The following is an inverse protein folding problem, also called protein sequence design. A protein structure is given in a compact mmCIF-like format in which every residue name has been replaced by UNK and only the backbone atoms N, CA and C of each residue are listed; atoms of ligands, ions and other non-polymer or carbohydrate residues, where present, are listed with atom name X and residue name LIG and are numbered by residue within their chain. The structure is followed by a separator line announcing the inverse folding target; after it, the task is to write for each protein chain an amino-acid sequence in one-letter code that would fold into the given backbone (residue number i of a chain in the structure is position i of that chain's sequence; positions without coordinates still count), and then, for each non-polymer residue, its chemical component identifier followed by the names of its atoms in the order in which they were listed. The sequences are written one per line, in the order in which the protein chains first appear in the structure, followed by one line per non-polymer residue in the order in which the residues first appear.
data_IF_859020385368
#
_entry.id   IF_859020385368
#
_cell.length_a   1.000
_cell.length_b   1.000
_cell.length_c   1.000
_cell.angle_alpha   90.00
_cell.angle_beta   90.00
_cell.angle_gamma   90.00
#
_symmetry.space_group_name_H-M   'P 1'
#
loop_
_entity.id
_entity.type
_entity.pdbx_description
1 polymer ?
#
# COMPACT_ATOMS: atom_id res chain seq x y z
N UNK A 1 -1.35 28.00 -5.03
CA UNK A 1 0.22 27.77 -4.51
C UNK A 1 0.17 26.15 -4.41
N UNK A 2 0.00 25.27 -5.48
CA UNK A 2 0.20 24.32 -5.14
C UNK A 2 1.47 23.22 -4.78
N UNK A 3 1.54 22.58 -3.29
CA UNK A 3 2.80 22.23 -3.20
C UNK A 3 3.20 20.94 -4.19
N UNK A 4 4.55 20.90 -4.68
CA UNK A 4 5.07 19.51 -5.61
C UNK A 4 5.03 18.30 -5.02
N UNK A 5 4.15 17.46 -5.77
CA UNK A 5 3.88 16.05 -5.48
C UNK A 5 5.29 15.09 -5.00
N UNK A 6 6.48 15.75 -4.94
CA UNK A 6 7.26 15.26 -4.36
C UNK A 6 7.76 15.26 -2.64
N UNK A 7 6.69 16.54 -2.43
CA UNK A 7 7.13 16.89 -0.74
C UNK A 7 5.46 16.03 -0.32
N UNK A 8 4.62 16.00 -0.93
CA UNK A 8 3.88 15.24 -0.42
C UNK A 8 4.29 13.48 0.04
N UNK A 9 5.19 13.05 -1.17
CA UNK A 9 5.53 11.56 -1.11
C UNK A 9 6.77 11.32 0.06
N UNK A 10 7.54 12.81 0.56
CA UNK A 10 8.00 12.68 1.99
C UNK A 10 7.55 13.05 2.97
N UNK A 11 6.72 13.99 3.23
CA UNK A 11 6.02 13.75 4.37
C UNK A 11 5.01 12.26 4.50
N UNK A 12 4.46 11.83 4.11
CA UNK A 12 3.97 10.38 4.27
C UNK A 12 5.35 9.32 4.77
N UNK A 13 6.24 9.56 4.75
CA UNK A 13 7.26 8.71 4.94
C UNK A 13 7.55 9.63 6.61
N UNK A 14 7.59 10.19 7.00
CA UNK A 14 7.53 11.03 8.19
C UNK A 14 7.09 10.31 9.03
N UNK A 15 7.91 9.63 10.52
CA UNK A 15 7.38 9.27 11.80
C UNK A 15 6.29 10.11 12.56
N UNK A 16 4.75 9.68 11.99
CA UNK A 16 4.41 10.47 13.11
C UNK A 16 4.34 9.92 14.80
N UNK A 17 4.95 10.14 15.26
CA UNK A 17 5.33 9.94 16.64
C UNK A 17 3.91 10.42 17.37
N UNK A 18 3.18 9.15 17.55
CA UNK A 18 2.66 8.78 19.02
C UNK A 18 2.19 7.75 18.85
N UNK A 19 3.20 6.67 18.58
CA UNK A 19 2.75 4.99 18.91
C UNK A 19 2.60 4.88 20.53
N UNK A 20 2.13 4.82 21.14
CA UNK A 20 1.84 4.32 22.82
C UNK A 20 3.13 3.19 22.73
N UNK A 21 3.84 3.40 23.51
CA UNK A 21 4.43 2.15 24.20
C UNK A 21 4.10 0.78 25.00
N UNK A 22 4.39 -0.22 23.66
CA UNK A 22 3.93 -1.42 24.31
C UNK A 22 4.89 -2.32 25.08
N UNK A 23 4.36 -2.31 26.52
CA UNK A 23 5.31 -2.77 27.37
C UNK A 23 4.63 -4.31 27.12
N UNK A 24 5.44 -5.91 27.67
CA UNK A 24 5.26 -6.85 28.48
C UNK A 24 4.90 -7.08 29.41
N UNK A 25 3.37 -7.58 29.78
CA UNK A 25 3.13 -8.35 30.98
C UNK A 25 3.69 -9.67 30.99
N UNK A 26 4.90 -9.94 31.92
CA UNK A 26 5.27 -11.33 32.32
C UNK A 26 4.59 -12.23 33.71
N UNK A 27 3.94 -13.47 33.31
CA UNK A 27 3.98 -13.94 34.20
C UNK A 27 4.23 -15.25 34.57
N UNK A 28 4.32 -16.43 35.87
CA UNK A 28 4.87 -17.78 35.57
C UNK A 28 3.37 -18.37 35.86
N UNK A 29 3.54 -18.88 34.37
CA UNK A 29 2.11 -20.59 34.44
C UNK A 29 2.98 -21.59 34.14
N UNK A 30 2.03 -22.70 34.62
CA UNK A 30 2.53 -24.31 34.68
C UNK A 30 2.08 -24.78 33.56
N UNK A 31 2.61 -25.79 32.67
CA UNK A 31 1.99 -26.29 31.56
C UNK A 31 0.57 -26.79 31.44
N UNK A 32 -0.10 -27.34 32.52
CA UNK A 32 -1.43 -27.29 32.55
C UNK A 32 -1.83 -26.12 32.41
N UNK A 33 -2.13 -24.65 32.92
CA UNK A 33 -2.60 -23.26 33.11
C UNK A 33 -2.44 -23.10 31.53
N UNK A 34 -1.42 -22.84 31.20
CA UNK A 34 -1.10 -22.72 29.75
C UNK A 34 -2.05 -23.61 28.28
N UNK A 35 -2.01 -24.58 28.64
CA UNK A 35 -3.16 -25.62 27.62
C UNK A 35 -4.59 -25.05 28.19
N UNK A 36 -4.72 -24.98 29.17
CA UNK A 36 -6.10 -23.93 29.56
C UNK A 36 -6.56 -23.38 28.55
N UNK A 37 -5.45 -22.02 29.16
CA UNK A 37 -5.51 -20.93 28.41
C UNK A 37 -5.67 -20.72 26.79
N UNK A 38 -4.95 -21.79 25.96
CA UNK A 38 -4.50 -21.84 25.25
C UNK A 38 -6.10 -22.64 24.19
N UNK A 39 -6.32 -23.51 24.97
CA UNK A 39 -8.17 -24.12 24.89
C UNK A 39 -9.06 -22.92 25.17
N UNK A 40 -8.84 -22.00 26.04
CA UNK A 40 -10.00 -21.22 26.56
C UNK A 40 -9.74 -19.95 24.86
N UNK A 41 -8.34 -19.38 24.67
CA UNK A 41 -8.35 -18.64 23.58
C UNK A 41 -8.51 -18.85 22.13
N UNK A 42 -9.25 -20.79 21.74
CA UNK A 42 -9.76 -20.93 20.72
C UNK A 42 -8.82 -20.40 19.09
N UNK A 43 -9.33 -19.38 18.33
CA UNK A 43 -9.05 -19.11 17.35
C UNK A 43 -7.75 -17.75 17.09
N UNK A 44 -8.41 -17.22 18.62
CA UNK A 44 -7.60 -15.70 18.85
C UNK A 44 -5.79 -15.80 19.40
N UNK A 45 -5.22 -15.10 19.30
CA UNK A 45 -3.54 -15.54 19.94
C UNK A 45 -4.52 -14.95 21.46
N UNK A 46 -3.21 -15.93 22.24
CA UNK A 46 -3.24 -16.01 23.56
C UNK A 46 -2.96 -14.39 24.25
N UNK A 47 -2.28 -13.65 23.98
CA UNK A 47 -2.03 -12.30 24.27
C UNK A 47 -3.34 -11.55 24.30
N UNK A 48 -4.35 -11.98 23.16
CA UNK A 48 -5.38 -11.16 22.63
C UNK A 48 -6.79 -11.62 23.47
N UNK A 49 -6.46 -12.89 23.54
CA UNK A 49 -7.11 -13.58 25.13
C UNK A 49 -7.22 -12.99 26.21
N UNK A 50 -6.31 -12.98 26.66
CA UNK A 50 -5.79 -12.18 27.62
C UNK A 50 -6.21 -10.73 27.84
N UNK A 51 -5.67 -10.18 27.12
CA UNK A 51 -5.67 -8.52 26.54
C UNK A 51 -7.31 -8.66 26.83
N UNK A 52 -8.34 -9.45 26.28
CA UNK A 52 -9.37 -8.71 26.15
C UNK A 52 -9.99 -9.40 27.60
N UNK A 53 -9.99 -10.44 28.23
CA UNK A 53 -10.11 -10.73 29.63
C UNK A 53 -9.70 -9.24 30.78
N UNK A 54 -8.42 -9.09 30.94
CA UNK A 54 -7.93 -8.50 31.63
C UNK A 54 -8.33 -6.67 31.08
N UNK A 55 -8.98 -6.67 29.95
CA UNK A 55 -9.01 -4.99 29.95
C UNK A 55 -10.94 -5.20 29.36
N UNK A 56 -11.27 -5.57 29.70
CA UNK A 56 -12.77 -5.83 29.90
C UNK A 56 -13.50 -5.65 28.44
N UNK A 57 -12.71 -6.40 27.47
CA UNK A 57 -13.33 -6.79 26.31
C UNK A 57 -13.43 -5.51 25.32
N UNK A 58 -13.48 -4.23 25.37
CA UNK A 58 -12.55 -2.99 24.93
C UNK A 58 -11.76 -2.72 23.76
N UNK A 59 -11.20 -3.63 24.02
CA UNK A 59 -9.67 -3.35 23.60
C UNK A 59 -10.05 -3.38 21.70
N UNK A 60 -9.67 -2.49 21.25
CA UNK A 60 -9.61 -2.63 19.51
C UNK A 60 -8.70 -3.73 19.45
N UNK A 61 -9.08 -5.06 19.12
CA UNK A 61 -8.81 -6.45 18.59
C UNK A 61 -7.80 -5.84 16.85
N UNK A 62 -6.58 -5.70 17.56
CA UNK A 62 -5.06 -5.59 16.18
C UNK A 62 -6.04 -6.24 14.61
N UNK A 63 -6.73 -4.79 14.11
CA UNK A 63 -7.33 -4.91 12.81
C UNK A 63 -6.58 -6.47 11.63
N UNK A 64 -7.29 -7.61 11.95
CA UNK A 64 -6.49 -8.86 11.03
C UNK A 64 -6.06 -8.72 9.55
N UNK A 65 -5.02 -8.14 9.80
CA UNK A 65 -4.43 -8.20 8.30
C UNK A 65 -4.44 -9.45 7.31
N UNK A 66 -5.06 -9.36 6.33
CA UNK A 66 -5.60 -9.77 5.12
C UNK A 66 -4.03 -10.40 4.74
N UNK A 67 -3.54 -11.91 4.25
CA UNK A 67 -2.74 -11.97 3.95
C UNK A 67 -2.73 -11.92 2.39
N UNK A 68 -2.03 -11.35 1.75
CA UNK A 68 -1.89 -11.21 0.10
C UNK A 68 -2.16 -12.25 -0.21
N UNK A 69 -3.12 -12.68 -1.10
CA UNK A 69 -3.73 -13.87 -2.32
C UNK A 69 -2.98 -13.72 -3.24
N UNK A 70 -2.61 -15.32 -3.67
CA UNK A 70 -1.47 -15.19 -5.05
C UNK A 70 -1.76 -14.27 -6.20
N UNK A 71 -2.90 -14.06 -6.43
CA UNK A 71 -3.49 -12.61 -7.14
C UNK A 71 -3.45 -11.16 -6.91
N UNK A 72 -3.38 -10.98 -5.21
CA UNK A 72 -2.71 -10.09 -4.93
C UNK A 72 -1.42 -9.89 -5.61
N UNK A 73 -0.25 -10.54 -5.56
CA UNK A 73 0.93 -11.05 -5.70
C UNK A 73 1.15 -10.59 -6.83
N UNK A 74 0.68 -11.29 -7.98
CA UNK A 74 0.58 -11.15 -9.61
C UNK A 74 0.47 -9.48 -9.98
N UNK A 75 -1.00 -9.14 -9.50
CA UNK A 75 -1.04 -7.90 -9.64
C UNK A 75 -0.26 -6.60 -8.87
N UNK A 76 0.73 -6.93 -7.52
CA UNK A 76 1.38 -5.92 -7.66
C UNK A 76 2.94 -6.06 -8.14
N UNK A 77 3.10 -7.40 -8.81
CA UNK A 77 4.17 -7.16 -10.00
C UNK A 77 4.18 -6.65 -11.01
N UNK A 78 2.74 -6.81 -11.38
CA UNK A 78 2.68 -5.88 -12.45
C UNK A 78 2.54 -4.63 -12.52
N UNK A 79 1.98 -3.93 -11.24
CA UNK A 79 2.53 -2.51 -11.24
C UNK A 79 3.75 -1.88 -10.65
N UNK A 80 4.61 -3.20 -10.26
CA UNK A 80 5.63 -3.15 -10.22
C UNK A 80 6.66 -2.61 -11.08
N UNK A 81 6.06 -3.60 -12.22
CA UNK A 81 6.82 -3.44 -13.84
C UNK A 81 6.13 -2.30 -14.69
N UNK A 82 5.08 -1.75 -14.02
CA UNK A 82 4.74 -0.36 -14.91
C UNK A 82 5.68 0.35 -14.46
N UNK A 83 5.38 0.49 -13.03
CA UNK A 83 6.46 1.70 -12.30
C UNK A 83 8.20 1.85 -12.80
N UNK A 84 8.52 0.19 -13.19
CA UNK A 84 9.92 0.38 -13.72
C UNK A 84 10.22 0.38 -15.58
N UNK A 85 8.59 0.73 -16.28
CA UNK A 85 8.51 0.83 -17.79
C UNK A 85 9.52 2.17 -17.91
N UNK A 86 10.18 2.78 -17.11
CA UNK A 86 10.85 3.96 -17.33
C UNK A 86 9.80 5.16 -18.34
N UNK A 87 8.77 4.82 -18.37
CA UNK A 87 7.59 6.00 -18.76
C UNK A 87 7.95 7.38 -18.80
N UNK A 88 8.58 7.67 -17.62
CA UNK A 88 8.38 9.08 -17.26
C UNK A 88 10.07 9.88 -18.12
N UNK A 89 11.45 8.22 -18.53
CA UNK A 89 12.12 8.72 -19.48
C UNK A 89 11.86 8.65 -21.10
N UNK A 90 11.20 8.16 -21.14
CA UNK A 90 10.74 7.75 -22.66
C UNK A 90 10.00 9.37 -23.03
N UNK A 91 9.09 9.98 -22.31
CA UNK A 91 8.17 10.60 -22.31
C UNK A 91 8.53 12.00 -22.31
N UNK A 92 10.10 12.24 -21.82
CA UNK A 92 11.34 13.36 -21.66
C UNK A 92 12.00 13.17 -22.88
N UNK A 93 12.10 11.88 -23.77
CA UNK A 93 12.78 12.24 -24.57
C UNK A 93 11.71 12.55 -26.33
N UNK A 94 10.38 12.11 -25.90
CA UNK A 94 9.56 12.52 -27.05
C UNK A 94 9.72 13.92 -27.08
N UNK A 95 9.59 14.57 -25.49
CA UNK A 95 9.09 16.31 -25.39
C UNK A 95 10.67 16.73 -25.65
N UNK A 96 12.35 16.02 -26.06
CA UNK A 96 13.21 16.40 -26.67
C UNK A 96 12.95 16.71 -27.64
N UNK A 97 12.69 15.73 -28.44
CA UNK A 97 12.27 15.58 -30.20
C UNK A 97 11.41 16.52 -30.34
N UNK A 98 10.27 16.56 -30.12
CA UNK A 98 9.32 17.88 -30.69
C UNK A 98 10.43 19.04 -29.99
N UNK A 99 10.61 19.41 -29.22
CA UNK A 99 11.18 20.71 -28.87
C UNK A 99 12.29 21.65 -30.20
N UNK A 100 13.45 20.03 -30.43
CA UNK A 100 14.12 20.03 -31.61
C UNK A 100 13.74 19.84 -32.72
N UNK A 101 12.54 19.94 -33.03
CA UNK A 101 11.30 19.43 -34.03
C UNK A 101 11.92 18.34 -35.02
N UNK A 102 12.64 17.60 -34.81
CA UNK A 102 12.85 16.10 -35.00
C UNK A 102 11.96 15.38 -34.89
N UNK A 103 10.32 16.31 -34.03
CA UNK A 103 9.09 15.14 -34.22
C UNK A 103 8.12 15.75 -34.77
N UNK A 104 7.59 15.57 -35.91
CA UNK A 104 6.43 16.42 -36.35
C UNK A 104 5.12 16.25 -35.48
N UNK A 105 4.95 17.57 -34.63
CA UNK A 105 3.82 17.64 -33.76
C UNK A 105 2.47 17.48 -34.65
N UNK A 106 2.26 16.79 -34.97
CA UNK A 106 0.45 17.10 -35.77
C UNK A 106 -0.83 16.49 -34.95
N UNK A 107 -1.50 17.06 -35.13
CA UNK A 107 -2.97 17.47 -34.27
C UNK A 107 -3.83 15.69 -33.73
N UNK A 108 -2.99 15.17 -34.97
CA UNK A 108 -3.56 13.63 -34.54
C UNK A 108 -2.86 12.96 -33.68
N UNK A 109 -1.27 13.10 -33.66
CA UNK A 109 -0.24 12.42 -32.95
C UNK A 109 -0.49 13.34 -31.39
N UNK A 110 -0.94 14.39 -31.23
CA UNK A 110 -1.51 14.99 -29.58
C UNK A 110 -2.70 13.99 -29.41
N UNK A 111 -3.88 13.91 -29.87
CA UNK A 111 -5.08 12.91 -29.26
C UNK A 111 -4.41 11.85 -29.23
N UNK A 112 -3.71 10.73 -30.05
CA UNK A 112 -3.32 9.69 -29.62
C UNK A 112 -2.16 9.32 -28.92
N UNK A 113 -1.71 10.68 -28.14
CA UNK A 113 -0.63 10.75 -27.20
C UNK A 113 -1.61 10.85 -26.07
N UNK A 114 -2.26 11.97 -25.74
CA UNK A 114 -3.10 12.04 -25.02
C UNK A 114 -4.44 10.91 -24.34
N UNK A 115 -4.44 10.21 -25.47
CA UNK A 115 -5.20 8.59 -25.31
C UNK A 115 -4.52 7.74 -24.32
N UNK A 116 -3.40 7.50 -24.82
CA UNK A 116 -2.21 6.55 -24.42
C UNK A 116 -1.96 6.52 -23.21
N UNK A 117 -2.32 7.78 -22.62
CA UNK A 117 -1.93 8.04 -21.08
C UNK A 117 -2.69 8.03 -20.42
N UNK A 118 -4.12 8.47 -21.16
CA UNK A 118 -5.19 8.56 -20.18
C UNK A 118 -5.12 6.73 -19.77
N UNK A 119 -5.34 5.71 -20.99
CA UNK A 119 -5.61 4.04 -20.93
C UNK A 119 -4.50 4.08 -20.14
N UNK A 120 -3.26 3.89 -20.11
CA UNK A 120 -1.87 3.84 -18.60
C UNK A 120 -2.83 4.45 -17.66
N UNK A 121 -3.17 5.17 -17.31
CA UNK A 121 -3.45 5.59 -16.21
C UNK A 121 -4.59 4.87 -15.97
N UNK A 122 -5.53 4.78 -16.51
CA UNK A 122 -7.13 3.63 -16.20
C UNK A 122 -6.36 2.47 -15.63
N UNK A 123 -5.60 1.82 -16.56
CA UNK A 123 -4.70 0.93 -16.29
C UNK A 123 -4.10 0.71 -14.67
N UNK A 124 -3.51 1.66 -14.30
CA UNK A 124 -2.82 1.66 -13.45
C UNK A 124 -4.08 1.91 -11.89
N UNK A 125 -4.61 2.64 -12.39
CA UNK A 125 -6.12 3.10 -10.96
C UNK A 125 -6.86 1.81 -10.81
N UNK A 126 -6.96 0.60 -11.90
CA UNK A 126 -7.62 -0.74 -11.80
C UNK A 126 -6.47 -1.38 -11.01
N UNK A 127 -5.31 -1.82 -11.35
CA UNK A 127 -4.27 -2.42 -10.39
C UNK A 127 -4.47 -1.83 -8.90
N UNK A 128 -4.40 -0.74 -8.73
CA UNK A 128 -3.81 0.07 -7.08
C UNK A 128 -5.83 -0.72 -6.74
N UNK A 129 -6.64 -0.26 -7.15
CA UNK A 129 -8.08 -0.75 -6.63
C UNK A 129 -8.34 -2.19 -6.66
N UNK A 130 -7.56 -2.90 -7.57
CA UNK A 130 -7.56 -4.62 -7.05
C UNK A 130 -7.10 -4.93 -6.38
N UNK A 131 -5.70 -3.84 -5.87
CA UNK A 131 -4.98 -4.40 -4.44
C UNK A 131 -5.44 -3.51 -3.45
N UNK A 132 -6.88 -2.78 -3.21
CA UNK A 132 -6.91 -2.85 -2.15
C UNK A 132 -6.19 -1.43 -1.30
N UNK A 133 -5.15 -0.90 -2.28
CA UNK A 133 -4.71 -0.03 -1.60
C UNK A 133 -5.08 1.21 -2.09
N UNK A 134 -5.44 2.34 -0.89
CA UNK A 134 -6.23 4.07 -1.17
C UNK A 134 -5.18 4.43 -2.67
N UNK A 135 -5.68 4.78 -3.75
CA UNK A 135 -5.12 5.35 -4.58
C UNK A 135 -5.18 6.81 -3.96
N UNK A 136 -4.13 7.53 -3.77
CA UNK A 136 -4.06 8.66 -3.76
C UNK A 136 -4.32 9.65 -4.86
N UNK A 137 -4.91 10.69 -5.19
CA UNK A 137 -5.78 10.77 -6.54
C UNK A 137 -4.99 12.11 -6.68
#
# INVERSE_FOLDING_TARGET
MSASPIRIFNAASEPTSDKEITVPISFRVTLLEKSKIKKLAGSQSVSNYLRREALGGKVASKRKKRLPDLDDKRLARLLGALGQSRLSSNMNQIAKAANMGALPVTDDLVVELHTACADIRAMRHDIITALGIKAEE
#
